data_IF_380607356433
#
_entry.id   IF_380607356433
#
_cell.length_a   1.000
_cell.length_b   1.000
_cell.length_c   1.000
_cell.angle_alpha   90.00
_cell.angle_beta   90.00
_cell.angle_gamma   90.00
#
_symmetry.space_group_name_H-M   'P 1'
#
loop_
_entity.id
_entity.type
_entity.pdbx_description
1 polymer ?
#
# COMPACT_ATOMS: atom_id res chain seq x y z
N UNK A 1 8.67 14.55 -18.13
CA UNK A 1 7.85 13.30 -17.42
C UNK A 1 8.87 13.02 -16.31
N UNK A 2 10.02 12.77 -16.13
CA UNK A 2 10.58 12.61 -14.83
C UNK A 2 10.21 13.39 -13.35
N UNK A 3 10.17 14.58 -13.97
CA UNK A 3 9.61 15.61 -12.52
C UNK A 3 8.43 15.23 -12.28
N UNK A 4 7.17 14.60 -13.01
CA UNK A 4 6.05 14.48 -12.73
C UNK A 4 6.14 12.43 -12.00
N UNK A 5 6.60 11.99 -12.30
CA UNK A 5 7.40 11.12 -11.40
C UNK A 5 7.79 10.76 -10.59
N UNK A 6 8.92 11.53 -10.30
CA UNK A 6 8.83 11.69 -8.60
C UNK A 6 8.13 12.65 -7.98
N UNK A 7 7.23 13.53 -8.36
CA UNK A 7 6.19 14.27 -7.62
C UNK A 7 5.33 13.39 -7.04
N UNK A 8 5.01 12.17 -8.21
CA UNK A 8 3.87 11.31 -7.89
C UNK A 8 4.13 10.34 -6.81
N UNK A 9 5.86 9.88 -6.85
CA UNK A 9 6.09 8.88 -5.77
C UNK A 9 6.19 9.43 -4.76
N UNK A 10 6.31 11.30 -4.11
CA UNK A 10 6.54 11.69 -3.20
C UNK A 10 5.24 11.69 -2.64
N UNK A 11 4.17 12.48 -3.37
CA UNK A 11 2.79 12.60 -3.15
C UNK A 11 1.74 11.11 -2.66
N UNK A 12 2.05 10.40 -3.71
CA UNK A 12 1.75 8.64 -3.01
C UNK A 12 2.02 7.83 -2.25
N UNK A 13 3.51 7.51 -2.37
CA UNK A 13 3.56 6.75 -1.32
C UNK A 13 4.01 7.46 0.07
N UNK A 14 4.40 8.06 -0.16
CA UNK A 14 4.66 8.87 1.71
C UNK A 14 3.68 8.57 2.37
N UNK A 15 1.88 9.41 2.29
CA UNK A 15 0.83 8.54 2.67
C UNK A 15 0.66 7.40 2.84
N UNK A 16 0.59 6.57 2.12
CA UNK A 16 0.60 5.33 1.81
C UNK A 16 1.27 4.42 2.27
N UNK A 17 2.40 4.65 2.91
CA UNK A 17 3.61 3.97 3.73
C UNK A 17 3.50 4.25 4.91
N UNK A 18 2.89 5.44 5.12
CA UNK A 18 2.38 6.00 7.16
C UNK A 18 1.14 5.08 7.23
N UNK A 19 0.38 5.22 6.42
CA UNK A 19 -1.15 4.58 6.70
C UNK A 19 -0.77 2.79 6.89
N UNK A 20 -0.36 2.49 5.34
CA UNK A 20 0.12 1.11 5.67
C UNK A 20 1.17 0.71 7.44
N UNK A 21 1.36 1.18 7.64
CA UNK A 21 2.57 0.81 8.87
C UNK A 21 1.50 1.44 10.05
N UNK A 22 0.79 2.31 10.03
CA UNK A 22 0.04 2.61 11.15
C UNK A 22 -1.28 1.91 11.27
N UNK A 23 -2.08 1.33 10.71
CA UNK A 23 -3.20 0.79 10.48
C UNK A 23 -3.57 0.25 11.89
N UNK A 24 -2.45 -0.91 11.39
CA UNK A 24 -2.68 -2.70 11.92
C UNK A 24 -2.25 -2.38 13.62
N UNK A 25 -2.10 -1.19 13.79
CA UNK A 25 -1.92 -0.99 15.67
C UNK A 25 -3.18 -0.13 15.65
N UNK A 26 -3.89 0.86 14.70
CA UNK A 26 -5.14 1.22 15.09
C UNK A 26 -6.37 0.15 15.21
N UNK A 27 -6.06 -0.15 14.27
CA UNK A 27 -7.30 -1.09 14.35
C UNK A 27 -7.31 -2.48 15.52
N UNK A 28 -5.86 -2.46 16.03
CA UNK A 28 -6.04 -3.45 16.64
C UNK A 28 -6.51 -2.90 18.51
N UNK A 29 -6.21 -2.05 18.61
CA UNK A 29 -6.41 -1.13 19.60
C UNK A 29 -7.59 -1.05 19.76
N UNK A 30 -8.36 -0.32 18.41
CA UNK A 30 -10.11 -0.42 17.93
C UNK A 30 -10.69 -1.92 18.81
N UNK A 31 -9.93 -2.92 18.47
CA UNK A 31 -10.75 -4.36 18.85
C UNK A 31 -10.56 -4.32 20.46
N UNK A 32 -9.68 -3.66 21.01
CA UNK A 32 -9.50 -3.15 22.21
C UNK A 32 -10.43 -2.71 23.11
N UNK A 33 -11.14 -2.35 22.83
CA UNK A 33 -12.34 -1.07 23.11
C UNK A 33 -11.70 -0.21 22.70
N UNK A 34 -10.66 0.53 22.36
CA UNK A 34 -10.48 2.03 22.02
C UNK A 34 -11.23 2.68 21.29
N UNK A 35 -12.04 3.82 21.51
CA UNK A 35 -13.19 4.06 20.20
C UNK A 35 -12.27 5.24 19.64
N UNK A 36 -11.43 5.67 20.23
CA UNK A 36 -10.85 6.73 19.68
C UNK A 36 -9.95 7.07 18.29
N UNK A 37 -9.44 5.24 18.47
CA UNK A 37 -8.45 4.24 17.38
C UNK A 37 -9.04 3.95 16.39
N UNK A 38 -10.49 3.62 16.97
CA UNK A 38 -11.37 3.47 15.64
C UNK A 38 -11.69 4.43 14.69
N UNK A 39 -11.65 5.57 14.65
CA UNK A 39 -11.86 6.61 13.87
C UNK A 39 -9.81 6.85 13.17
N UNK A 40 -9.52 6.13 13.95
CA UNK A 40 -8.09 6.54 13.23
C UNK A 40 -7.36 5.87 12.24
N UNK A 41 -8.19 4.20 12.93
CA UNK A 41 -8.20 2.85 11.69
C UNK A 41 -9.31 3.24 10.82
N UNK A 42 -10.34 3.89 10.44
CA UNK A 42 -10.87 4.17 9.25
C UNK A 42 -10.19 5.35 8.96
N UNK A 43 -9.37 6.38 9.13
CA UNK A 43 -8.77 7.79 8.19
C UNK A 43 -7.86 7.04 7.67
N UNK A 44 -6.74 6.02 8.25
CA UNK A 44 -5.64 5.04 7.67
C UNK A 44 -6.07 4.38 6.90
N UNK A 45 -7.01 3.77 7.13
CA UNK A 45 -7.68 2.39 5.79
C UNK A 45 -8.29 3.65 4.61
N UNK A 46 -8.83 4.45 4.67
CA UNK A 46 -9.15 5.56 3.60
C UNK A 46 -8.08 5.88 2.68
N UNK A 47 -7.28 6.60 3.50
CA UNK A 47 -5.70 7.15 3.15
C UNK A 47 -5.08 5.39 2.42
N UNK A 48 -4.70 4.90 3.14
CA UNK A 48 -4.05 3.28 2.59
C UNK A 48 -4.58 3.04 0.99
N UNK A 49 -5.98 3.10 1.08
CA UNK A 49 -6.91 2.72 -0.10
C UNK A 49 -6.18 3.45 -1.55
N UNK A 50 -6.43 4.73 -1.14
CA UNK A 50 -7.10 6.00 -2.06
C UNK A 50 -5.56 6.15 -2.23
N UNK A 51 -4.51 6.70 -2.03
CA UNK A 51 -2.91 6.70 -2.15
C UNK A 51 -2.30 5.87 -2.75
N UNK A 52 -2.90 4.25 -2.12
CA UNK A 52 -2.31 2.82 -2.24
C UNK A 52 -2.78 2.83 -3.82
N UNK A 53 -3.92 3.31 -3.98
CA UNK A 53 -4.51 3.17 -5.56
C UNK A 53 -3.65 4.52 -6.41
N UNK A 54 -3.33 5.10 -6.20
CA UNK A 54 -2.83 6.52 -6.86
C UNK A 54 -1.35 6.44 -7.10
N UNK A 55 -0.55 5.40 -6.50
CA UNK A 55 0.60 5.28 -5.96
C UNK A 55 0.92 4.30 -7.34
N UNK A 56 -0.12 3.64 -8.22
CA UNK A 56 0.15 3.25 -9.44
C UNK A 56 0.43 4.11 -10.74
N UNK A 57 0.55 5.15 -10.60
CA UNK A 57 0.63 6.38 -11.50
C UNK A 57 2.42 6.37 -11.42
N UNK A 58 2.92 5.81 -10.50
CA UNK A 58 4.65 6.10 -10.52
C UNK A 58 5.13 4.71 -11.24
N UNK A 59 4.52 3.25 -11.04
CA UNK A 59 5.44 2.29 -12.44
C UNK A 59 4.96 2.78 -13.63
N UNK A 60 3.45 3.95 -13.73
CA UNK A 60 3.02 3.88 -15.18
C UNK A 60 4.09 4.64 -15.81
N UNK A 61 4.55 6.43 -14.97
CA UNK A 61 5.01 7.05 -15.52
C UNK A 61 6.33 6.85 -15.58
N UNK A 62 7.00 5.72 -14.63
CA UNK A 62 8.32 4.82 -15.24
C UNK A 62 8.46 4.23 -16.49
N UNK A 63 7.32 3.49 -16.97
CA UNK A 63 7.12 2.78 -17.80
C UNK A 63 6.83 3.63 -19.10
N UNK A 64 6.26 4.33 -18.92
CA UNK A 64 5.95 5.39 -20.02
C UNK A 64 7.31 6.47 -20.30
N UNK A 65 8.18 7.00 -19.52
CA UNK A 65 9.59 7.39 -19.85
C UNK A 65 10.97 6.18 -20.32
N UNK A 66 10.27 4.82 -20.07
CA UNK A 66 11.36 3.93 -20.83
C UNK A 66 10.90 3.82 -22.06
N UNK A 67 10.12 3.71 -22.35
CA UNK A 67 9.06 3.41 -23.67
C UNK A 67 9.59 4.99 -24.20
N UNK A 68 9.49 6.38 -24.40
CA UNK A 68 9.87 7.48 -24.53
C UNK A 68 11.37 7.38 -25.01
N UNK A 69 12.41 6.90 -24.11
CA UNK A 69 13.84 6.71 -24.88
C UNK A 69 14.42 5.31 -24.19
N UNK A 70 13.38 4.39 -25.57
CA UNK A 70 13.76 3.30 -25.76
C UNK A 70 15.64 2.76 -25.91
N UNK A 71 15.66 3.54 -26.69
CA UNK A 71 17.33 3.36 -27.18
C UNK A 71 18.33 3.27 -25.64
N UNK A 72 17.70 3.93 -25.21
CA UNK A 72 18.96 4.33 -23.85
C UNK A 72 18.55 3.31 -23.14
N UNK A 73 17.09 2.44 -22.36
CA UNK A 73 16.64 2.57 -21.19
C UNK A 73 16.88 0.72 -21.62
N UNK A 74 16.99 0.08 -23.22
CA UNK A 74 16.89 -1.08 -23.06
C UNK A 74 17.81 -1.93 -22.57
N UNK A 75 18.88 -1.12 -22.73
CA UNK A 75 20.29 -2.36 -22.29
C UNK A 75 20.74 -1.79 -20.15
N UNK A 76 19.25 -1.11 -19.89
CA UNK A 76 19.88 -0.78 -18.31
C UNK A 76 18.71 -1.47 -17.81
N UNK A 77 19.36 -2.93 -16.96
CA UNK A 77 18.48 -4.12 -16.68
C UNK A 77 17.77 -3.37 -15.36
N UNK A 78 18.84 -2.73 -14.74
CA UNK A 78 18.32 -1.57 -13.40
C UNK A 78 16.83 -1.47 -13.37
N UNK A 79 16.62 -0.19 -14.44
CA UNK A 79 15.08 0.07 -14.59
C UNK A 79 14.10 -1.25 -14.72
N UNK A 80 14.45 -1.82 -15.39
CA UNK A 80 13.46 -3.74 -15.92
C UNK A 80 13.45 -4.38 -14.64
N UNK A 81 14.22 -4.18 -13.72
CA UNK A 81 14.11 -4.82 -12.35
C UNK A 81 13.20 -4.02 -11.60
N UNK A 82 13.83 -2.18 -11.65
CA UNK A 82 12.78 -1.37 -10.79
C UNK A 82 11.22 -1.67 -11.40
N UNK A 83 10.94 -1.64 -12.33
CA UNK A 83 9.54 -1.85 -12.98
C UNK A 83 8.50 -3.14 -12.59
N UNK A 84 9.83 -4.31 -12.42
CA UNK A 84 9.15 -5.42 -11.85
C UNK A 84 8.80 -5.93 -10.80
N UNK A 85 9.80 -5.08 -9.64
CA UNK A 85 9.48 -4.74 -8.58
C UNK A 85 8.05 -4.19 -7.55
N UNK A 86 8.42 -2.77 -8.73
CA UNK A 86 6.81 -1.85 -8.41
C UNK A 86 5.43 -2.74 -9.10
N UNK A 87 5.54 -3.44 -10.19
CA UNK A 87 4.55 -4.47 -10.07
C UNK A 87 3.85 -5.21 -9.31
N UNK A 88 5.39 -5.71 -8.45
CA UNK A 88 5.21 -7.04 -7.24
C UNK A 88 4.54 -6.54 -6.16
N UNK A 89 5.10 -5.09 -6.20
CA UNK A 89 5.02 -3.90 -4.83
C UNK A 89 3.37 -3.41 -4.56
N UNK A 90 2.91 -4.13 -6.13
CA UNK A 90 1.30 -3.29 -6.31
C UNK A 90 -0.02 -4.27 -6.27
N UNK A 91 0.85 -5.33 -6.63
CA UNK A 91 0.34 -6.86 -6.47
C UNK A 91 -0.06 -7.44 -4.99
N UNK A 92 1.34 -7.16 -4.30
CA UNK A 92 1.00 -7.30 -2.64
C UNK A 92 0.52 -6.42 -2.23
N UNK A 93 0.37 -5.13 -2.07
CA UNK A 93 -0.69 -4.12 -1.61
C UNK A 93 -2.26 -4.58 -1.72
N UNK A 94 -2.39 -4.47 -3.15
CA UNK A 94 -4.12 -4.71 -3.89
C UNK A 94 -4.37 -6.26 -3.23
N UNK A 95 -4.06 -7.61 -3.37
CA UNK A 95 -4.12 -9.05 -3.20
C UNK A 95 -3.84 -9.18 -1.88
N UNK A 96 -2.97 -8.65 -1.06
CA UNK A 96 -2.40 -8.80 0.29
C UNK A 96 -2.82 -8.00 1.69
N UNK A 97 -2.61 -7.09 1.59
CA UNK A 97 -2.65 -5.61 2.40
C UNK A 97 -4.18 -5.50 2.36
N UNK A 98 -4.88 -4.71 0.96
CA UNK A 98 -5.97 -4.42 1.36
C UNK A 98 -7.63 -5.48 1.88
N UNK A 99 -7.15 -6.75 1.30
CA UNK A 99 -8.15 -6.91 1.58
C UNK A 99 -7.75 -7.79 3.39
N UNK A 100 -6.65 -7.65 4.05
CA UNK A 100 -6.62 -7.88 5.18
C UNK A 100 -7.17 -6.66 6.11
N UNK A 101 -6.66 -5.13 5.46
CA UNK A 101 -6.80 -4.32 6.16
C UNK A 101 -8.50 -4.38 6.06
N UNK A 102 -9.14 -4.29 4.83
CA UNK A 102 -10.89 -4.16 4.76
C UNK A 102 -11.33 -5.26 5.67
N UNK A 103 -10.86 -6.37 5.70
CA UNK A 103 -11.88 -7.48 6.71
C UNK A 103 -11.36 -7.05 8.36
N UNK A 104 -10.24 -6.28 9.06
CA UNK A 104 -10.16 -5.68 10.05
C UNK A 104 -10.79 -4.56 10.38
N UNK A 105 -10.96 -3.57 9.05
CA UNK A 105 -12.43 -3.04 9.07
C UNK A 105 -14.11 -3.53 9.09
N UNK A 106 -14.04 -4.58 8.34
CA UNK A 106 -15.52 -4.97 8.27
C UNK A 106 -16.07 -6.05 10.01
N UNK A 107 -15.07 -6.39 10.44
CA UNK A 107 -14.95 -7.02 11.84
C UNK A 107 -15.10 -5.95 12.84
N UNK A 108 -14.52 -4.48 12.68
CA UNK A 108 -14.99 -3.49 13.46
C UNK A 108 -16.34 -2.70 13.21
N UNK A 109 -16.88 -3.18 12.22
CA UNK A 109 -18.16 -2.66 11.68
C UNK A 109 -17.45 -0.81 11.06
N UNK A 110 -16.42 -1.18 10.86
CA UNK A 110 -15.94 0.07 10.14
C UNK A 110 -16.47 0.84 8.43
N UNK A 111 -16.28 -0.22 8.02
CA UNK A 111 -16.54 -0.42 6.69
C UNK A 111 -18.02 0.48 6.04
N UNK A 112 -18.43 0.85 5.15
CA UNK A 112 -18.99 1.76 4.53
C UNK A 112 -20.44 0.84 4.99
N UNK A 113 -21.98 1.30 4.86
CA UNK A 113 -23.15 -0.18 4.78
C UNK A 113 -23.43 -0.89 4.11
N UNK A 114 -22.85 -0.91 2.45
CA UNK A 114 -22.80 -1.38 1.46
C UNK A 114 -21.75 -2.42 1.87
N UNK A 115 -20.76 -2.10 1.91
CA UNK A 115 -19.53 -2.94 1.87
C UNK A 115 -19.37 -3.85 3.30
N UNK A 116 -20.09 -3.30 4.42
CA UNK A 116 -20.82 -4.18 5.54
C UNK A 116 -21.08 -5.24 5.24
N UNK A 117 -22.69 -5.10 4.91
CA UNK A 117 -23.70 -5.92 4.52
C UNK A 117 -23.43 -6.85 3.63
N UNK A 118 -22.15 -6.47 2.84
CA UNK A 118 -21.97 -7.55 1.73
C UNK A 118 -21.45 -9.16 1.68
N UNK A 119 -20.67 -9.39 3.11
CA UNK A 119 -20.26 -10.51 3.82
C UNK A 119 -20.39 -9.99 5.11
N UNK A 120 -20.40 -11.45 5.76
CA UNK A 120 -19.40 -11.20 7.35
C UNK A 120 -18.32 -11.25 7.11
N UNK A 121 -17.91 -10.73 8.66
CA UNK A 121 -16.23 -10.29 8.46
C UNK A 121 -15.94 -10.80 10.03
N UNK A 122 -15.26 -11.94 10.04
CA UNK A 122 -14.76 -12.21 11.58
C UNK A 122 -13.31 -12.65 11.45
N UNK A 123 -12.78 -12.31 12.38
CA UNK A 123 -11.51 -12.64 13.39
C UNK A 123 -11.22 -13.41 14.17
N UNK A 124 -10.45 -14.83 13.46
CA UNK A 124 -10.98 -15.93 14.68
C UNK A 124 -9.26 -15.56 15.75
N UNK A 125 -8.35 -14.87 15.33
CA UNK A 125 -7.30 -14.54 15.84
C UNK A 125 -6.23 -12.91 15.49
N UNK A 126 -7.00 -11.84 16.41
CA UNK A 126 -6.02 -10.28 16.55
C UNK A 126 -5.06 -10.44 16.30
N UNK A 127 -4.25 -10.82 16.78
CA UNK A 127 -2.24 -10.95 17.53
C UNK A 127 -2.01 -11.51 15.99
N UNK A 128 -2.49 -12.05 15.34
CA UNK A 128 -1.90 -12.79 14.57
C UNK A 128 -2.55 -11.65 12.91
N UNK A 129 -3.53 -11.50 12.95
CA UNK A 129 -4.38 -10.12 11.92
C UNK A 129 -3.28 -8.77 11.82
N UNK A 130 -2.66 -8.84 13.23
CA UNK A 130 -1.78 -7.27 13.32
C UNK A 130 -0.51 -7.52 12.99
N UNK A 131 -0.01 -9.08 13.19
CA UNK A 131 1.46 -9.16 12.84
C UNK A 131 1.46 -9.38 11.49
N UNK A 132 0.72 -10.20 10.95
CA UNK A 132 0.66 -10.00 9.35
C UNK A 132 0.85 -8.72 8.31
N UNK A 133 0.03 -7.78 9.31
CA UNK A 133 -0.54 -6.83 8.51
C UNK A 133 0.85 -5.81 8.74
N UNK A 134 1.48 -5.88 9.78
CA UNK A 134 2.77 -5.09 10.18
C UNK A 134 4.04 -5.71 9.43
N UNK A 135 4.42 -7.26 9.00
CA UNK A 135 4.66 -7.77 8.28
C UNK A 135 5.38 -7.42 6.58
N UNK A 136 3.36 -7.42 6.63
CA UNK A 136 3.17 -7.17 4.71
C UNK A 136 3.27 -5.40 4.50
N UNK A 137 3.24 -4.85 5.32
CA UNK A 137 3.75 -3.35 5.53
C UNK A 137 4.95 -2.87 5.61
N UNK A 138 5.70 -3.83 6.06
CA UNK A 138 7.35 -3.85 6.36
C UNK A 138 8.11 -3.86 4.96
N UNK A 139 7.16 -5.43 4.43
CA UNK A 139 7.73 -5.71 3.11
C UNK A 139 7.68 -4.91 2.23
N UNK A 140 6.53 -4.28 1.88
CA UNK A 140 5.64 -3.41 0.91
C UNK A 140 6.72 -2.26 1.07
N UNK A 141 6.98 -1.71 2.41
CA UNK A 141 7.76 -0.70 2.26
C UNK A 141 9.69 -0.88 1.65
N UNK A 142 9.62 -1.74 2.33
CA UNK A 142 11.16 -2.28 2.15
C UNK A 142 11.14 -2.64 0.52
N UNK A 143 10.74 -3.06 -0.51
CA UNK A 143 10.70 -3.08 -1.82
C UNK A 143 10.37 -1.60 -2.50
N UNK A 144 9.88 -0.73 -1.70
CA UNK A 144 10.15 0.89 -2.45
C UNK A 144 11.23 1.67 -2.39
N UNK A 145 12.35 0.72 -0.73
CA UNK A 145 13.73 1.29 -0.85
C UNK A 145 14.38 0.52 -1.27
N UNK A 146 14.36 -0.89 -1.90
CA UNK A 146 15.42 -1.32 -3.11
C UNK A 146 14.64 -0.83 -4.41
N UNK A 147 13.67 -0.37 -4.71
CA UNK A 147 13.26 0.29 -6.33
C UNK A 147 13.77 1.51 -6.26
N UNK A 148 13.66 2.42 -5.14
CA UNK A 148 14.31 3.74 -4.93
C UNK A 148 16.05 3.85 -5.07
N UNK A 149 16.47 2.69 -4.60
CA UNK A 149 17.85 2.10 -4.84
C UNK A 149 18.21 1.97 -6.28
N UNK A 150 17.51 1.34 -6.64
CA UNK A 150 17.82 0.98 -8.22
C UNK A 150 17.45 1.47 -9.36
N UNK A 151 16.55 2.92 -8.72
CA UNK A 151 16.28 4.26 -9.65
C UNK A 151 17.39 4.94 -9.51
N UNK A 152 18.22 5.55 -8.25
CA UNK A 152 19.08 6.62 -8.09
C UNK A 152 20.13 6.18 -7.72
N UNK A 153 20.66 5.25 -7.73
CA UNK A 153 22.29 4.57 -7.39
C UNK A 153 22.60 3.33 -8.47
#
# INVERSE_FOLDING_TARGET
MIALHVIAAILFLGPATVANSQFHVRAYDAHNGNTQAAGSAKTLFKISQSYGMLSLIVPLLGIAIMLLDWSFYKSEGQFHAAIALSVITWALLLFVIFPRQKKMMGALGLLESDEQAAKSYEIANWDKAKSQLSMFGGIWSLLWVIIAILMFI
#
